data_IF_999706189297
#
_entry.id   IF_999706189297
#
_cell.length_a   1.000
_cell.length_b   1.000
_cell.length_c   1.000
_cell.angle_alpha   90.00
_cell.angle_beta   90.00
_cell.angle_gamma   90.00
#
_symmetry.space_group_name_H-M   'P 1'
#
loop_
_entity.id
_entity.type
_entity.pdbx_description
1 polymer ?
#
# COMPACT_ATOMS: atom_id res chain seq x y z
N UNK A 1 21.85 -14.12 -3.42
CA UNK A 1 21.35 -15.74 -2.84
C UNK A 1 21.40 -16.22 -3.91
N UNK A 2 22.56 -17.45 -3.47
CA UNK A 2 22.97 -18.19 -3.91
C UNK A 2 22.12 -20.06 -4.54
N UNK A 3 22.66 -20.98 -5.38
CA UNK A 3 22.64 -21.88 -5.03
C UNK A 3 23.55 -23.22 -4.78
N UNK A 4 23.10 -24.28 -4.31
CA UNK A 4 23.77 -25.64 -3.94
C UNK A 4 24.76 -26.07 -5.42
N UNK A 5 26.01 -25.72 -5.87
CA UNK A 5 26.52 -25.84 -7.24
C UNK A 5 26.21 -27.67 -6.94
N UNK A 6 26.25 -28.48 -6.35
CA UNK A 6 25.68 -29.97 -6.20
C UNK A 6 24.62 -30.15 -6.97
N UNK A 7 23.81 -29.71 -5.98
CA UNK A 7 22.24 -30.36 -6.57
C UNK A 7 21.18 -29.22 -6.66
N UNK A 8 21.61 -27.98 -6.93
CA UNK A 8 21.11 -26.47 -7.66
C UNK A 8 19.60 -26.27 -6.22
N UNK A 9 19.90 -26.96 -5.05
CA UNK A 9 18.94 -26.45 -4.42
C UNK A 9 19.22 -25.15 -4.37
N UNK A 10 18.65 -23.97 -3.63
CA UNK A 10 18.02 -22.31 -3.43
C UNK A 10 16.98 -21.70 -3.23
N UNK A 11 16.60 -20.85 -2.86
CA UNK A 11 18.09 -19.73 -2.17
C UNK A 11 18.69 -20.28 -1.26
N UNK A 12 20.23 -20.39 -0.87
CA UNK A 12 20.78 -20.16 0.38
C UNK A 12 21.84 -18.89 0.31
N UNK A 13 21.71 -18.31 1.75
CA UNK A 13 21.67 -17.00 2.24
C UNK A 13 23.18 -17.05 2.88
N UNK A 14 24.52 -17.01 2.32
CA UNK A 14 25.64 -16.94 2.96
C UNK A 14 25.55 -15.29 3.26
N UNK A 15 25.04 -14.61 3.89
CA UNK A 15 24.55 -13.71 4.56
C UNK A 15 26.23 -13.33 5.62
N UNK A 16 26.91 -12.16 5.62
CA UNK A 16 27.88 -11.59 6.74
C UNK A 16 29.27 -12.35 6.75
N UNK A 17 29.57 -13.21 5.49
CA UNK A 17 31.05 -13.98 5.59
C UNK A 17 31.34 -13.73 4.03
N UNK A 18 32.70 -12.82 3.65
CA UNK A 18 33.83 -13.16 2.79
C UNK A 18 33.82 -14.55 2.69
N UNK A 19 34.08 -15.37 3.68
CA UNK A 19 35.23 -16.52 3.36
C UNK A 19 34.58 -17.13 4.08
N UNK A 20 33.48 -18.07 3.58
CA UNK A 20 32.60 -19.79 4.01
C UNK A 20 33.10 -20.34 4.76
N UNK A 21 34.56 -20.53 4.65
CA UNK A 21 35.41 -21.41 5.49
C UNK A 21 35.39 -20.49 7.32
N UNK A 22 35.64 -19.58 7.28
CA UNK A 22 35.90 -18.86 8.52
C UNK A 22 34.90 -19.06 9.39
N UNK A 23 33.86 -19.36 9.02
CA UNK A 23 32.57 -20.00 10.59
C UNK A 23 31.80 -21.47 10.16
N UNK A 24 32.58 -22.05 9.23
CA UNK A 24 32.40 -23.31 9.03
C UNK A 24 32.63 -24.63 9.76
N UNK A 25 31.85 -25.05 10.44
CA UNK A 25 31.84 -25.79 11.94
C UNK A 25 32.17 -25.09 13.02
N UNK A 26 32.28 -24.08 13.01
CA UNK A 26 32.34 -23.28 14.19
C UNK A 26 31.21 -23.57 15.48
N UNK A 27 32.00 -23.87 16.37
CA UNK A 27 30.59 -24.71 17.90
C UNK A 27 30.19 -22.74 18.11
N UNK A 28 29.32 -22.56 18.04
CA UNK A 28 28.57 -21.17 19.20
C UNK A 28 27.36 -22.05 19.62
N UNK A 29 27.68 -21.10 21.00
CA UNK A 29 26.51 -21.58 21.84
C UNK A 29 25.20 -21.61 21.30
N UNK A 30 24.40 -22.98 21.12
CA UNK A 30 23.64 -22.71 20.35
C UNK A 30 23.62 -23.55 19.60
N UNK A 31 24.52 -24.14 18.78
CA UNK A 31 25.02 -25.10 17.58
C UNK A 31 26.01 -24.63 16.68
N UNK A 32 26.60 -25.46 15.95
CA UNK A 32 27.26 -25.79 15.05
C UNK A 32 27.04 -24.78 13.76
N UNK A 33 27.51 -23.75 13.51
CA UNK A 33 27.75 -22.76 12.35
C UNK A 33 28.02 -23.72 10.92
N UNK A 34 26.70 -23.75 10.09
CA UNK A 34 26.99 -25.02 9.09
C UNK A 34 26.91 -24.35 7.43
N UNK A 35 27.52 -23.47 6.99
CA UNK A 35 27.64 -23.01 5.53
C UNK A 35 27.64 -24.07 4.35
N UNK A 36 27.05 -25.25 4.73
CA UNK A 36 27.15 -26.44 3.68
C UNK A 36 25.50 -26.14 3.30
N UNK A 37 25.01 -26.77 2.04
CA UNK A 37 23.87 -26.83 1.27
C UNK A 37 22.79 -27.82 2.79
N UNK A 38 21.82 -27.46 3.12
CA UNK A 38 21.18 -27.78 3.69
C UNK A 38 20.46 -29.06 3.17
N UNK A 39 19.93 -29.20 2.17
CA UNK A 39 19.67 -30.30 1.17
C UNK A 39 20.84 -31.22 1.09
N UNK A 40 21.61 -31.18 0.66
CA UNK A 40 22.84 -32.09 0.05
C UNK A 40 24.14 -32.31 0.89
N UNK A 41 24.39 -31.37 2.08
CA UNK A 41 25.73 -31.45 2.61
C UNK A 41 26.88 -30.56 2.03
N UNK A 42 26.64 -30.76 0.88
CA UNK A 42 27.92 -30.02 -0.10
C UNK A 42 27.55 -29.17 0.73
N UNK A 43 29.90 -28.86 0.55
CA UNK A 43 30.47 -27.21 0.84
C UNK A 43 31.77 -27.11 0.13
N UNK A 44 31.30 -25.69 -0.19
CA UNK A 44 32.54 -24.97 -0.97
C UNK A 44 32.99 -23.83 -0.33
N UNK A 45 34.28 -23.70 -0.10
CA UNK A 45 34.96 -22.76 0.72
C UNK A 45 34.70 -21.43 -0.12
N UNK A 46 34.94 -21.47 -1.14
CA UNK A 46 34.72 -20.01 -2.78
C UNK A 46 33.23 -20.00 -2.72
N UNK A 47 32.92 -18.64 -2.55
CA UNK A 47 31.61 -18.18 -3.27
C UNK A 47 31.50 -18.57 -4.20
N UNK A 48 32.17 -18.51 -5.70
CA UNK A 48 31.84 -18.72 -7.19
C UNK A 48 32.01 -20.17 -6.96
N UNK A 49 32.09 -21.24 -6.57
CA UNK A 49 31.62 -22.62 -6.43
C UNK A 49 30.10 -22.46 -6.10
N UNK A 50 29.11 -21.79 -5.45
CA UNK A 50 27.99 -21.23 -5.72
C UNK A 50 27.58 -20.00 -6.48
N UNK A 51 26.30 -21.32 -7.59
CA UNK A 51 26.11 -19.98 -8.67
C UNK A 51 24.71 -18.89 -8.11
N UNK A 52 24.68 -18.12 -8.88
CA UNK A 52 23.79 -16.99 -8.17
C UNK A 52 22.26 -18.25 -8.48
N UNK A 53 21.24 -17.52 -7.80
CA UNK A 53 20.22 -18.86 -7.81
C UNK A 53 19.12 -17.78 -9.02
N UNK A 54 18.95 -19.23 -9.39
CA UNK A 54 18.12 -18.28 -10.76
C UNK A 54 16.57 -18.84 -10.50
N UNK A 55 16.40 -18.02 -9.40
CA UNK A 55 14.61 -18.40 -9.00
C UNK A 55 13.89 -19.51 -9.41
N UNK A 56 13.96 -20.65 -9.27
CA UNK A 56 13.94 -22.02 -9.88
C UNK A 56 14.04 -23.04 -8.49
N UNK A 57 13.26 -24.35 -8.22
CA UNK A 57 13.34 -25.00 -7.12
C UNK A 57 13.70 -26.16 -7.60
N UNK A 58 14.38 -27.38 -7.48
CA UNK A 58 14.60 -28.48 -8.67
C UNK A 58 13.52 -29.21 -7.90
N UNK A 59 13.13 -29.40 -9.37
CA UNK A 59 11.56 -30.83 -8.78
C UNK A 59 11.91 -32.08 -7.91
N UNK A 60 12.78 -32.35 -8.01
CA UNK A 60 13.01 -33.48 -7.08
C UNK A 60 12.74 -32.96 -5.61
N UNK A 61 13.62 -31.75 -5.32
CA UNK A 61 12.80 -31.37 -3.95
C UNK A 61 11.40 -31.30 -3.89
N UNK A 62 10.78 -30.85 -4.78
CA UNK A 62 8.82 -30.38 -4.40
C UNK A 62 8.74 -32.14 -4.13
N UNK A 63 9.14 -33.09 -5.29
CA UNK A 63 8.21 -34.54 -5.33
C UNK A 63 9.12 -34.86 -3.75
N UNK A 64 10.17 -34.78 -3.48
CA UNK A 64 10.39 -35.67 -1.86
C UNK A 64 9.88 -35.24 -0.96
N UNK A 65 9.18 -33.66 -0.90
CA UNK A 65 8.95 -32.65 0.23
C UNK A 65 7.37 -33.32 0.04
N UNK A 66 6.96 -33.64 -1.37
CA UNK A 66 5.29 -33.86 -1.44
C UNK A 66 5.38 -35.66 -1.18
N UNK A 67 6.24 -36.39 -1.30
CA UNK A 67 6.20 -37.62 -1.51
C UNK A 67 6.49 -37.84 0.06
N UNK A 68 7.09 -37.33 1.24
CA UNK A 68 6.76 -37.11 2.32
C UNK A 68 5.80 -37.00 3.58
N UNK A 69 5.07 -36.12 2.07
CA UNK A 69 3.94 -35.53 2.72
C UNK A 69 2.72 -36.44 2.18
N UNK A 70 2.98 -37.37 1.27
CA UNK A 70 1.72 -38.23 0.76
C UNK A 70 2.22 -39.49 1.65
N UNK A 71 3.23 -39.85 1.90
CA UNK A 71 4.05 -41.66 2.60
C UNK A 71 3.67 -41.07 4.23
N UNK A 72 3.52 -39.82 4.62
CA UNK A 72 3.44 -39.78 5.45
C UNK A 72 1.58 -39.93 6.11
N UNK A 73 0.90 -40.03 5.06
CA UNK A 73 -0.83 -40.40 4.83
C UNK A 73 -0.74 -42.13 4.84
N UNK A 74 -0.39 -42.86 5.08
CA UNK A 74 -0.86 -44.31 5.47
C UNK A 74 -2.05 -43.96 6.00
N UNK A 75 -2.71 -44.80 4.56
CA UNK A 75 -4.26 -44.69 4.94
C UNK A 75 -4.80 -45.85 6.08
N UNK A 76 -4.20 -45.80 7.00
CA UNK A 76 -4.68 -46.36 8.71
C UNK A 76 -5.37 -44.76 9.10
N UNK A 77 -6.69 -45.08 9.76
CA UNK A 77 -7.38 -44.08 10.25
C UNK A 77 -7.09 -43.61 11.97
N UNK A 78 -6.18 -42.89 11.57
CA UNK A 78 -5.84 -42.38 12.48
C UNK A 78 -6.84 -40.91 13.25
N UNK A 79 -7.49 -40.92 13.85
CA UNK A 79 -7.80 -40.02 14.89
C UNK A 79 -6.91 -39.09 15.06
N UNK A 80 -7.13 -37.72 14.76
CA UNK A 80 -5.97 -36.39 14.94
C UNK A 80 -5.07 -36.39 15.99
N UNK A 81 -4.29 -37.25 16.40
CA UNK A 81 -4.01 -37.32 17.97
C UNK A 81 -2.53 -36.02 18.23
N UNK A 82 -1.99 -35.47 16.92
CA UNK A 82 -1.13 -34.79 16.85
C UNK A 82 -1.82 -33.29 16.68
N UNK A 83 -2.87 -33.05 16.40
CA UNK A 83 -3.53 -32.20 16.42
C UNK A 83 -2.62 -31.01 18.17
N UNK A 84 -3.52 -31.33 18.89
CA UNK A 84 -3.17 -30.89 20.32
C UNK A 84 -1.63 -30.58 20.63
N UNK A 85 -0.59 -31.31 20.47
CA UNK A 85 0.58 -30.79 20.72
C UNK A 85 1.55 -30.05 19.43
N UNK A 86 1.11 -30.02 18.18
CA UNK A 86 1.46 -29.17 17.51
C UNK A 86 1.22 -27.96 17.85
N UNK A 87 -0.55 -27.26 18.01
CA UNK A 87 -0.60 -25.88 18.94
C UNK A 87 0.08 -25.50 19.98
N UNK A 88 0.07 -26.34 21.18
CA UNK A 88 1.06 -25.96 22.26
C UNK A 88 2.51 -25.81 21.67
N UNK A 89 3.24 -26.27 21.01
CA UNK A 89 4.53 -25.94 20.76
C UNK A 89 4.92 -24.95 19.86
N UNK A 90 3.48 -24.43 19.02
CA UNK A 90 3.76 -22.86 18.71
C UNK A 90 3.26 -22.46 19.43
N UNK A 91 2.19 -22.38 20.53
CA UNK A 91 2.00 -21.33 21.48
C UNK A 91 3.30 -21.19 22.05
N UNK A 92 3.99 -22.14 22.56
CA UNK A 92 4.92 -22.12 23.28
C UNK A 92 6.76 -21.07 22.68
N UNK A 93 6.56 -21.53 21.45
CA UNK A 93 7.39 -20.78 20.54
C UNK A 93 7.09 -18.87 20.49
N UNK A 94 5.84 -18.84 20.06
CA UNK A 94 5.62 -17.34 20.05
C UNK A 94 5.36 -17.10 21.57
N UNK A 95 5.24 -17.53 22.70
CA UNK A 95 5.94 -16.91 23.90
C UNK A 95 7.06 -16.66 24.08
N UNK A 96 7.91 -17.47 23.58
CA UNK A 96 9.40 -17.63 23.63
C UNK A 96 9.99 -16.35 22.87
N UNK A 97 9.06 -16.13 22.12
CA UNK A 97 9.34 -14.96 21.18
C UNK A 97 8.97 -13.54 21.74
N UNK A 98 7.98 -13.70 22.49
CA UNK A 98 8.00 -12.14 22.95
C UNK A 98 8.60 -12.07 24.29
N UNK A 99 8.96 -13.40 25.07
CA UNK A 99 9.82 -13.30 25.91
C UNK A 99 11.32 -12.82 25.49
N UNK A 100 11.92 -12.96 25.03
CA UNK A 100 13.09 -12.81 24.34
C UNK A 100 13.14 -11.40 23.56
N UNK A 101 11.61 -11.16 22.78
CA UNK A 101 11.70 -9.64 23.22
C UNK A 101 11.88 -8.63 24.04
N UNK A 102 11.24 -9.16 25.11
CA UNK A 102 10.76 -8.35 26.28
C UNK A 102 12.14 -8.43 27.20
N UNK A 103 13.22 -9.50 27.25
CA UNK A 103 14.51 -9.65 27.60
C UNK A 103 15.51 -8.15 27.06
N UNK A 104 15.26 -8.22 25.62
CA UNK A 104 15.86 -7.01 24.75
C UNK A 104 16.38 -5.62 25.38
N UNK A 105 14.81 -5.56 25.91
CA UNK A 105 14.16 -4.20 26.24
C UNK A 105 14.47 -4.00 27.55
N UNK A 106 14.46 -5.01 28.34
CA UNK A 106 14.44 -4.88 30.16
C UNK A 106 16.09 -4.67 30.36
N UNK A 107 17.14 -4.55 29.48
CA UNK A 107 18.25 -3.92 30.01
C UNK A 107 18.70 -2.96 29.81
N UNK A 108 18.20 -1.72 29.63
CA UNK A 108 18.39 -0.39 29.54
C UNK A 108 17.59 0.20 31.25
N UNK A 109 16.94 -0.37 31.96
CA UNK A 109 15.70 -0.11 33.12
C UNK A 109 14.76 0.86 32.47
N UNK A 110 14.11 1.44 33.56
CA UNK A 110 13.63 2.17 33.31
C UNK A 110 13.51 3.64 32.66
N UNK A 111 14.56 3.81 32.12
CA UNK A 111 14.83 4.83 30.96
C UNK A 111 15.73 4.86 29.45
N UNK A 112 15.25 3.19 29.66
CA UNK A 112 15.20 2.33 28.05
C UNK A 112 14.30 2.90 27.15
N UNK A 113 14.49 4.48 25.99
CA UNK A 113 13.28 4.94 25.44
C UNK A 113 12.70 3.91 24.25
N UNK A 114 13.24 2.75 24.03
CA UNK A 114 12.40 2.13 23.15
C UNK A 114 11.30 1.22 24.52
N UNK A 115 11.61 0.62 25.34
CA UNK A 115 10.64 0.59 26.27
C UNK A 115 9.34 1.38 26.52
N UNK A 116 9.87 2.89 27.05
CA UNK A 116 8.93 4.03 26.50
C UNK A 116 8.13 3.94 25.85
N UNK A 117 8.43 3.98 24.48
CA UNK A 117 7.57 3.49 23.21
C UNK A 117 6.87 2.52 22.72
N UNK A 118 6.90 1.31 23.32
CA UNK A 118 6.09 0.63 23.50
C UNK A 118 5.18 0.49 24.28
N UNK A 119 5.43 0.89 25.35
CA UNK A 119 4.52 1.22 26.62
C UNK A 119 3.41 2.14 26.24
N UNK A 120 3.61 3.75 25.60
CA UNK A 120 3.02 4.53 24.67
C UNK A 120 2.19 4.00 23.65
N UNK A 121 3.03 3.30 23.04
CA UNK A 121 2.08 2.52 22.02
C UNK A 121 0.81 1.33 22.09
N UNK A 122 0.84 0.86 23.75
CA UNK A 122 0.02 -0.24 24.18
C UNK A 122 -1.37 0.65 24.58
N UNK A 123 -0.80 1.88 25.27
CA UNK A 123 -1.32 3.08 25.93
C UNK A 123 -2.30 3.47 25.45
N UNK A 124 -1.96 3.98 23.95
CA UNK A 124 -2.47 4.22 22.99
C UNK A 124 -4.02 3.62 21.91
N UNK A 125 -3.53 2.62 22.28
CA UNK A 125 -5.24 1.05 22.09
C UNK A 125 -5.66 1.41 22.83
N UNK A 126 -5.54 1.36 24.32
CA UNK A 126 -6.63 1.59 25.22
C UNK A 126 -7.19 2.50 25.29
N UNK A 127 -6.54 3.69 24.68
CA UNK A 127 -6.78 4.79 24.30
C UNK A 127 -7.98 5.54 23.10
N UNK A 128 -7.68 4.29 22.23
CA UNK A 128 -8.58 4.39 20.99
C UNK A 128 -7.77 5.49 20.18
N UNK A 129 -6.19 5.83 20.07
CA UNK A 129 -5.39 6.53 19.63
C UNK A 129 -4.68 5.33 18.08
N UNK A 130 -5.66 5.23 17.34
CA UNK A 130 -5.25 4.35 16.39
C UNK A 130 -4.69 4.63 14.96
N UNK A 131 -3.34 5.28 15.23
CA UNK A 131 -2.74 5.75 14.34
C UNK A 131 -1.72 5.31 14.02
N UNK A 132 -1.84 3.96 13.38
CA UNK A 132 -0.73 2.93 12.70
C UNK A 132 0.08 3.12 12.10
N UNK A 133 0.34 4.55 11.42
CA UNK A 133 1.01 5.16 10.39
C UNK A 133 3.07 4.95 10.48
N UNK A 134 3.24 4.72 9.21
CA UNK A 134 4.89 5.21 9.29
C UNK A 134 5.65 6.65 10.05
N UNK A 135 3.81 7.66 9.60
CA UNK A 135 4.46 8.67 10.56
C UNK A 135 4.10 8.86 11.81
N UNK A 136 3.70 8.14 12.03
CA UNK A 136 3.69 7.42 13.60
C UNK A 136 4.88 6.38 14.00
N UNK A 137 5.83 6.24 14.21
CA UNK A 137 6.88 5.63 13.95
C UNK A 137 6.80 4.00 13.46
N UNK A 138 4.98 4.11 13.54
CA UNK A 138 4.87 2.25 13.56
C UNK A 138 5.38 1.61 12.27
N UNK A 139 6.29 1.19 11.88
CA UNK A 139 6.99 0.51 10.63
C UNK A 139 6.26 -0.96 10.39
N UNK A 140 5.58 -1.34 11.24
CA UNK A 140 4.52 -3.14 11.08
C UNK A 140 3.56 -2.60 12.04
N UNK A 141 2.54 -3.86 11.69
CA UNK A 141 1.74 -4.13 12.52
C UNK A 141 1.87 -4.75 13.44
N UNK A 142 2.88 -5.92 13.60
CA UNK A 142 3.56 -6.44 14.13
C UNK A 142 4.27 -6.43 15.69
N UNK A 143 4.88 -4.82 15.19
CA UNK A 143 5.11 -3.91 16.81
C UNK A 143 3.61 -3.45 17.41
N UNK A 144 2.94 -3.32 17.09
CA UNK A 144 1.72 -3.45 17.53
C UNK A 144 0.64 -4.62 18.36
N UNK A 145 1.42 -5.49 17.69
CA UNK A 145 1.08 -6.97 18.84
C UNK A 145 1.72 -6.83 19.71
N UNK A 146 3.31 -6.97 19.65
CA UNK A 146 3.96 -6.74 20.33
C UNK A 146 4.08 -6.03 21.55
N UNK A 147 3.61 -5.02 21.38
CA UNK A 147 3.48 -3.71 21.90
C UNK A 147 2.45 -4.42 22.79
N UNK A 148 1.39 -4.41 22.68
CA UNK A 148 0.38 -5.28 23.67
C UNK A 148 0.89 -6.87 24.26
N UNK A 149 1.38 -7.33 23.93
CA UNK A 149 2.14 -8.67 24.33
C UNK A 149 2.99 -8.42 25.45
N UNK A 150 4.02 -7.63 24.91
CA UNK A 150 5.27 -7.42 25.75
C UNK A 150 5.12 -6.26 26.92
N UNK A 151 4.04 -5.08 26.70
CA UNK A 151 4.15 -4.02 27.50
C UNK A 151 3.96 -4.55 29.13
N UNK A 152 4.30 -3.85 29.93
CA UNK A 152 4.40 -4.08 31.43
C UNK A 152 2.84 -3.94 31.81
N UNK A 153 2.86 -4.56 33.20
CA UNK A 153 1.62 -4.82 33.51
C UNK A 153 0.74 -3.65 34.14
N UNK A 154 1.78 -2.38 34.32
CA UNK A 154 1.10 -1.26 34.73
C UNK A 154 0.44 -0.72 33.72
N UNK A 155 0.24 -0.67 32.49
CA UNK A 155 -0.11 0.02 31.35
C UNK A 155 -1.31 -1.10 30.68
N UNK A 156 -1.70 -2.22 31.19
CA UNK A 156 -2.60 -3.32 31.05
C UNK A 156 -2.72 -3.84 32.30
N UNK A 157 -3.30 -3.10 33.68
CA UNK A 157 -3.09 -3.57 35.13
C UNK A 157 -4.88 -4.61 35.06
N UNK A 158 -5.64 -4.17 34.24
CA UNK A 158 -6.77 -4.67 34.59
C UNK A 158 -7.43 -5.43 33.23
N UNK A 159 -8.46 -6.44 34.00
CA UNK A 159 -9.39 -6.45 32.31
C UNK A 159 -9.91 -5.58 31.88
N UNK A 160 -10.36 -4.59 32.58
CA UNK A 160 -11.21 -3.46 31.55
C UNK A 160 -10.25 -3.21 30.57
N UNK A 161 -9.01 -2.58 30.85
CA UNK A 161 -8.01 -2.19 29.86
C UNK A 161 -7.78 -3.20 28.64
N UNK A 162 -7.57 -4.74 29.23
CA UNK A 162 -7.47 -5.43 28.18
C UNK A 162 -8.59 -5.60 26.92
N UNK A 163 -9.57 -5.04 27.85
CA UNK A 163 -11.27 -5.36 27.13
C UNK A 163 -10.99 -4.26 26.26
N UNK A 164 -10.71 -2.96 26.40
CA UNK A 164 -10.37 -1.85 25.84
C UNK A 164 -10.00 -1.65 24.74
N UNK A 165 -8.47 -2.17 24.68
CA UNK A 165 -7.49 -2.44 23.87
C UNK A 165 -7.58 -3.64 22.71
N UNK A 166 -8.84 -4.90 22.90
CA UNK A 166 -9.10 -5.52 22.09
C UNK A 166 -10.68 -5.15 21.60
N UNK A 167 -11.28 -3.39 22.17
CA UNK A 167 -13.01 -3.50 21.74
C UNK A 167 -12.62 -3.75 20.13
N UNK A 168 -14.27 -3.98 19.32
CA UNK A 168 -13.90 -3.80 17.97
C UNK A 168 -13.66 -3.12 16.94
N UNK A 169 -13.97 -1.85 17.80
CA UNK A 169 -13.34 -0.62 16.54
C UNK A 169 -11.63 -0.95 17.04
N UNK A 170 -11.12 -0.90 17.52
CA UNK A 170 -9.55 -1.31 17.95
C UNK A 170 -9.41 -2.47 16.82
N UNK A 171 -9.87 -3.46 16.93
CA UNK A 171 -9.52 -4.44 16.83
C UNK A 171 -9.76 -4.18 14.78
N UNK A 172 -10.76 -3.98 14.54
CA UNK A 172 -11.57 -3.71 12.80
C UNK A 172 -10.37 -2.48 12.36
N UNK A 173 -9.74 -1.66 13.23
CA UNK A 173 -8.92 -0.27 12.44
C UNK A 173 -7.34 -1.12 12.33
N UNK A 174 -6.62 -1.81 13.28
CA UNK A 174 -5.76 -3.20 13.28
C UNK A 174 -5.94 -3.53 11.80
N UNK A 175 -7.38 -4.30 11.54
CA UNK A 175 -7.41 -5.17 10.37
C UNK A 175 -7.74 -3.90 9.14
N UNK A 176 -8.04 -3.02 8.90
CA UNK A 176 -8.48 -1.98 8.00
C UNK A 176 -6.91 -1.53 7.54
N UNK A 177 -6.35 -1.69 8.93
CA UNK A 177 -4.82 -1.00 8.27
C UNK A 177 -4.20 -2.05 7.67
N UNK A 178 -4.43 -3.47 8.23
CA UNK A 178 -3.32 -4.53 7.46
C UNK A 178 -3.97 -5.22 6.10
N UNK A 179 -5.28 -4.50 5.71
CA UNK A 179 -5.74 -4.41 4.51
C UNK A 179 -5.10 -3.43 3.39
N UNK A 180 -4.80 -1.98 4.11
CA UNK A 180 -4.21 -1.09 3.27
C UNK A 180 -2.76 -1.47 2.82
N UNK A 181 -2.01 -1.95 4.05
CA UNK A 181 -0.73 -2.16 4.10
C UNK A 181 -0.42 -3.46 2.97
N UNK A 182 -1.10 -3.90 2.80
CA UNK A 182 -1.37 -5.40 2.07
C UNK A 182 -1.69 -5.13 0.75
N UNK A 183 -2.93 -3.63 0.41
CA UNK A 183 -2.55 -3.08 -1.06
C UNK A 183 -1.98 -2.61 -1.29
N UNK A 184 -1.17 -1.64 -0.65
CA UNK A 184 -0.46 -1.07 -0.70
C UNK A 184 1.24 -1.86 -1.95
N UNK A 185 1.45 -3.18 -1.14
CA UNK A 185 2.22 -3.63 -1.70
C UNK A 185 1.67 -4.44 -2.87
N UNK A 186 0.41 -4.81 -3.11
CA UNK A 186 0.01 -5.39 -4.22
C UNK A 186 0.22 -4.13 -5.42
N UNK A 187 -0.59 -3.15 -5.26
CA UNK A 187 -0.53 -2.00 -6.12
C UNK A 187 0.30 -1.39 -6.61
N UNK A 188 1.63 -1.29 -5.60
CA UNK A 188 3.17 -0.62 -6.23
C UNK A 188 3.70 -1.68 -7.13
N UNK A 189 3.72 -3.11 -6.02
CA UNK A 189 4.32 -4.16 -7.43
C UNK A 189 3.39 -3.93 -8.82
N UNK A 190 1.91 -4.19 -8.65
CA UNK A 190 1.69 -4.21 -10.19
C UNK A 190 1.97 -2.89 -11.12
N UNK A 191 2.06 -1.59 -10.35
CA UNK A 191 2.62 -0.33 -10.76
C UNK A 191 4.34 -0.73 -11.39
N UNK A 192 4.73 -1.51 -10.91
CA UNK A 192 6.51 -1.67 -11.02
C UNK A 192 7.26 -0.66 -10.16
N UNK A 193 6.41 -0.16 -8.87
CA UNK A 193 6.96 1.27 -8.21
C UNK A 193 6.70 2.74 -8.68
N UNK A 194 6.00 2.60 -9.03
CA UNK A 194 5.59 4.19 -10.36
C UNK A 194 4.09 4.47 -9.08
N UNK A 195 3.96 5.27 -7.80
CA UNK A 195 3.12 5.50 -6.95
C UNK A 195 1.35 6.34 -7.93
N UNK A 196 2.13 6.88 -8.71
CA UNK A 196 0.98 7.68 -9.50
C UNK A 196 0.10 6.26 -10.30
N UNK A 197 0.62 5.15 -10.89
CA UNK A 197 0.14 4.61 -11.68
C UNK A 197 -0.83 3.55 -10.78
N UNK A 198 -0.09 3.36 -9.40
CA UNK A 198 -0.56 2.68 -8.50
C UNK A 198 -1.55 3.12 -7.58
N UNK A 199 -1.85 4.79 -7.39
CA UNK A 199 -2.93 5.03 -7.28
C UNK A 199 -4.20 4.61 -8.08
N UNK A 200 -3.87 4.93 -9.17
CA UNK A 200 -4.77 5.12 -10.45
C UNK A 200 -5.46 3.77 -10.91
N UNK A 201 -4.32 2.08 -10.84
CA UNK A 201 -5.24 0.64 -10.82
C UNK A 201 -5.95 0.77 -9.59
N UNK A 202 -5.62 1.28 -8.14
CA UNK A 202 -6.39 1.36 -6.97
C UNK A 202 -7.86 1.50 -7.18
N UNK A 203 -7.59 3.08 -7.86
CA UNK A 203 -9.06 3.48 -7.81
C UNK A 203 -10.18 3.44 -8.98
N UNK A 204 -8.84 2.78 -10.51
CA UNK A 204 -10.03 1.82 -12.00
C UNK A 204 -10.44 0.46 -10.86
N UNK A 205 -9.46 -0.01 -9.93
CA UNK A 205 -10.62 -1.26 -9.45
C UNK A 205 -11.67 -1.26 -8.37
N UNK A 206 -11.52 0.02 -7.72
CA UNK A 206 -12.35 0.37 -6.53
C UNK A 206 -13.86 0.60 -7.93
N UNK A 207 -13.46 1.65 -8.83
CA UNK A 207 -14.30 1.65 -9.66
C UNK A 207 -15.25 0.81 -10.48
N UNK A 208 -14.27 -0.21 -10.96
CA UNK A 208 -14.77 -1.69 -11.27
C UNK A 208 -15.66 -2.07 -9.98
N UNK A 209 -15.31 -2.52 -9.03
CA UNK A 209 -16.21 -3.11 -8.09
C UNK A 209 -17.46 -2.38 -7.31
N UNK A 210 -17.62 -1.22 -7.70
CA UNK A 210 -18.54 -0.29 -7.27
C UNK A 210 -19.21 -0.04 -8.51
N UNK A 211 -19.58 -0.65 -9.51
CA UNK A 211 -19.90 -0.82 -11.03
C UNK A 211 -20.45 0.76 -11.33
N UNK A 212 -19.14 1.54 -10.83
CA UNK A 212 -19.36 2.92 -11.42
C UNK A 212 -19.19 3.45 -12.54
N UNK A 213 -20.01 3.49 -13.85
CA UNK A 213 -19.47 4.03 -15.33
C UNK A 213 -19.31 5.42 -15.38
N UNK A 214 -18.86 5.01 -16.76
CA UNK A 214 -18.70 7.11 -17.32
C UNK A 214 -20.36 7.34 -17.36
N UNK A 215 -21.67 6.37 -17.94
CA UNK A 215 -22.89 6.72 -18.02
C UNK A 215 -23.45 6.85 -16.27
N UNK A 216 -22.91 6.70 -15.50
CA UNK A 216 -23.19 6.73 -14.31
C UNK A 216 -22.86 8.15 -13.09
N UNK A 217 -21.45 9.14 -14.02
CA UNK A 217 -21.00 9.92 -12.97
C UNK A 217 -21.76 10.90 -14.29
N UNK A 218 -21.44 12.41 -13.24
CA UNK A 218 -22.29 13.43 -13.94
C UNK A 218 -21.76 13.92 -14.62
N UNK A 219 -22.61 14.56 -15.95
CA UNK A 219 -21.86 15.54 -17.23
C UNK A 219 -21.49 16.48 -16.64
N UNK A 220 -20.72 16.89 -17.05
CA UNK A 220 -20.36 19.03 -17.70
C UNK A 220 -21.34 19.57 -18.27
N UNK A 221 -21.56 20.67 -17.74
CA UNK A 221 -22.92 21.40 -19.23
C UNK A 221 -22.52 21.40 -20.47
N UNK A 222 -23.41 21.09 -21.11
CA UNK A 222 -23.12 20.87 -23.03
C UNK A 222 -22.00 22.27 -23.67
N UNK A 223 -22.45 23.38 -22.67
CA UNK A 223 -21.80 24.35 -23.73
C UNK A 223 -20.73 24.72 -23.11
N UNK A 224 -19.77 25.10 -23.77
CA UNK A 224 -18.43 25.42 -23.53
C UNK A 224 -18.54 27.02 -23.12
N UNK A 225 -19.01 27.50 -23.08
CA UNK A 225 -19.23 28.71 -22.68
C UNK A 225 -20.24 29.19 -21.61
N UNK A 226 -20.83 28.23 -20.79
CA UNK A 226 -21.31 28.21 -19.43
C UNK A 226 -20.20 27.52 -18.58
N UNK A 227 -20.31 27.82 -17.45
CA UNK A 227 -19.33 27.58 -16.09
C UNK A 227 -19.93 26.37 -15.55
N UNK A 228 -19.37 25.76 -15.72
CA UNK A 228 -19.48 24.55 -14.28
C UNK A 228 -20.39 24.61 -13.39
N UNK A 229 -21.16 24.00 -12.76
CA UNK A 229 -21.80 24.21 -11.14
C UNK A 229 -20.43 23.97 -10.13
N UNK A 230 -21.20 24.43 -8.62
CA UNK A 230 -19.75 24.24 -7.54
C UNK A 230 -19.40 22.73 -7.78
N UNK A 231 -18.62 22.54 -7.39
CA UNK A 231 -18.15 20.92 -7.33
C UNK A 231 -19.31 19.83 -5.67
N UNK A 232 -19.68 21.17 -4.51
CA UNK A 232 -20.22 20.53 -3.51
C UNK A 232 -21.50 20.73 -3.90
N UNK A 233 -22.47 21.48 -5.11
CA UNK A 233 -23.51 21.19 -5.67
C UNK A 233 -23.29 19.88 -6.78
N UNK A 234 -22.61 20.02 -7.43
CA UNK A 234 -22.81 18.55 -8.14
C UNK A 234 -22.47 17.13 -7.15
N UNK A 235 -21.78 17.36 -6.09
CA UNK A 235 -21.54 16.14 -5.28
C UNK A 235 -22.87 15.54 -4.50
N UNK A 236 -23.25 16.70 -4.42
CA UNK A 236 -24.74 16.62 -3.36
C UNK A 236 -26.11 15.88 -4.14
N UNK A 237 -26.10 16.14 -5.47
CA UNK A 237 -27.16 15.52 -6.46
C UNK A 237 -26.09 14.06 -7.28
N UNK A 238 -24.87 13.93 -6.85
CA UNK A 238 -24.18 12.72 -7.20
C UNK A 238 -24.77 11.99 -6.16
N UNK A 239 -25.71 10.68 -7.33
CA UNK A 239 -25.62 9.23 -6.64
C UNK A 239 -25.13 8.65 -5.51
N UNK A 240 -24.50 7.91 -4.83
CA UNK A 240 -24.15 6.92 -3.86
C UNK A 240 -24.57 5.55 -4.13
N UNK A 241 -25.51 6.06 -4.83
CA UNK A 241 -25.78 4.37 -5.34
C UNK A 241 -24.94 3.49 -6.05
N UNK A 242 -24.88 2.30 -5.99
CA UNK A 242 -23.84 0.93 -6.55
C UNK A 242 -23.77 0.09 -6.60
N UNK A 243 -23.56 -0.79 -7.58
CA UNK A 243 -23.84 -2.37 -8.08
C UNK A 243 -22.70 -2.83 -7.70
N UNK A 244 -23.04 -4.04 -6.76
CA UNK A 244 -21.34 -4.97 -6.26
C UNK A 244 -21.41 -5.95 -7.18
N UNK A 245 -20.31 -5.61 -8.36
CA UNK A 245 -20.28 -6.77 -9.33
C UNK A 245 -19.36 -7.81 -8.65
N UNK A 246 -20.34 -9.08 -8.36
CA UNK A 246 -19.76 -9.99 -8.32
C UNK A 246 -18.83 -10.44 -8.53
N UNK A 247 -18.24 -10.51 -9.93
CA UNK A 247 -17.16 -11.65 -10.32
C UNK A 247 -15.87 -11.05 -10.60
N UNK A 248 -16.00 -9.44 -10.16
CA UNK A 248 -14.54 -8.87 -9.79
C UNK A 248 -14.61 -9.03 -7.76
N UNK A 249 -15.56 -8.75 -7.42
CA UNK A 249 -15.83 -8.86 -5.60
C UNK A 249 -14.86 -10.03 -5.43
N UNK A 250 -15.75 -11.00 -5.71
CA UNK A 250 -15.15 -12.64 -4.94
C UNK A 250 -14.12 -12.33 -4.34
N UNK A 251 -13.13 -12.26 -5.55
CA UNK A 251 -11.67 -12.21 -5.07
C UNK A 251 -10.91 -11.38 -3.77
N UNK A 252 -11.77 -10.19 -3.74
CA UNK A 252 -11.43 -9.24 -2.88
C UNK A 252 -12.06 -9.10 -1.72
N UNK A 253 -13.28 -9.57 -1.32
CA UNK A 253 -13.70 -9.88 -0.40
C UNK A 253 -13.12 -11.12 0.28
N UNK A 254 -12.99 -12.05 -0.47
CA UNK A 254 -11.96 -13.48 -0.23
C UNK A 254 -10.80 -12.74 0.76
N UNK A 255 -10.15 -12.46 0.22
CA UNK A 255 -8.42 -11.51 0.23
C UNK A 255 -8.60 -10.64 1.33
N UNK A 256 -9.61 -10.15 1.87
CA UNK A 256 -9.97 -8.77 3.07
C UNK A 256 -9.84 -10.09 4.38
N UNK A 257 -11.29 -11.05 4.56
CA UNK A 257 -11.41 -11.73 4.88
C UNK A 257 -10.33 -12.75 5.69
N UNK A 258 -9.79 -12.91 4.64
CA UNK A 258 -8.54 -13.97 4.87
C UNK A 258 -7.53 -12.87 5.66
N UNK A 259 -7.45 -11.94 5.53
CA UNK A 259 -6.46 -10.91 6.68
C UNK A 259 -7.14 -10.62 7.65
N UNK A 260 -8.18 -10.45 7.68
CA UNK A 260 -9.29 -9.92 8.90
C UNK A 260 -9.24 -11.31 9.89
N UNK A 261 -9.25 -12.87 9.45
CA UNK A 261 -9.02 -13.83 9.82
C UNK A 261 -7.90 -13.84 10.76
N UNK A 262 -6.62 -14.28 9.99
CA UNK A 262 -5.09 -13.74 10.15
C UNK A 262 -5.13 -13.08 11.58
N UNK A 263 -5.43 -11.89 11.12
CA UNK A 263 -5.24 -10.50 12.67
C UNK A 263 -6.12 -10.83 13.60
N UNK A 264 -7.40 -11.10 13.34
CA UNK A 264 -8.25 -11.35 14.72
C UNK A 264 -7.62 -12.81 15.99
N UNK A 265 -7.03 -13.78 14.88
CA UNK A 265 -6.25 -15.03 15.75
C UNK A 265 -5.42 -14.56 16.33
N UNK A 266 -4.45 -13.66 15.23
CA UNK A 266 -3.54 -13.05 16.44
C UNK A 266 -3.52 -12.40 17.71
N UNK A 267 -4.61 -11.23 17.32
CA UNK A 267 -5.16 -10.53 18.74
C UNK A 267 -6.00 -10.97 19.66
N UNK A 268 -6.78 -12.30 19.34
CA UNK A 268 -7.13 -12.71 20.51
C UNK A 268 -6.24 -14.38 21.20
N UNK A 269 -5.20 -14.30 20.66
CA UNK A 269 -3.86 -15.03 21.02
C UNK A 269 -3.13 -13.93 22.54
N UNK A 270 -3.17 -13.16 22.06
CA UNK A 270 -2.34 -11.85 22.59
C UNK A 270 -3.56 -11.29 23.61
N UNK A 271 -4.42 -11.28 23.65
CA UNK A 271 -5.79 -11.30 24.64
C UNK A 271 -6.16 -12.43 25.39
N UNK A 272 -5.80 -13.54 24.95
CA UNK A 272 -5.43 -14.92 26.07
C UNK A 272 -4.52 -14.77 27.31
N UNK A 273 -3.08 -14.66 26.79
CA UNK A 273 -1.77 -14.05 26.82
C UNK A 273 -2.30 -12.82 28.34
N UNK A 274 -2.47 -11.88 28.22
CA UNK A 274 -2.92 -10.82 28.89
C UNK A 274 -3.77 -11.42 30.39
N UNK A 275 -4.83 -11.91 29.86
CA UNK A 275 -5.53 -12.55 30.62
C UNK A 275 -5.26 -13.60 31.48
N UNK A 276 -4.28 -14.55 30.92
CA UNK A 276 -3.39 -15.64 31.89
C UNK A 276 -2.38 -14.84 32.34
N UNK A 277 -2.09 -13.95 31.87
CA UNK A 277 -1.17 -13.06 32.79
C UNK A 277 -1.58 -12.44 34.46
N UNK A 278 -3.21 -11.94 33.87
CA UNK A 278 -3.65 -11.01 34.89
C UNK A 278 -4.34 -12.05 36.38
N UNK A 279 -4.67 -13.26 35.30
CA UNK A 279 -4.91 -14.23 36.45
C UNK A 279 -4.19 -15.23 37.36
N UNK A 280 -2.78 -15.26 36.67
CA UNK A 280 -1.64 -15.64 37.78
C UNK A 280 -1.38 -14.80 38.96
N UNK A 281 -1.23 -13.67 38.65
CA UNK A 281 -1.08 -12.59 39.69
C UNK A 281 0.97 -12.08 39.27
N UNK A 282 1.22 -11.06 39.21
CA UNK A 282 3.02 -10.78 38.67
C UNK A 282 3.39 -10.55 37.72
N UNK A 283 1.92 -11.20 36.46
CA UNK A 283 2.12 -10.99 35.37
C UNK A 283 3.50 -11.08 34.66
N UNK A 284 4.10 -10.21 33.95
CA UNK A 284 5.17 -10.46 33.36
C UNK A 284 6.41 -11.29 33.66
N UNK A 285 6.64 -10.46 34.99
CA UNK A 285 7.67 -10.66 35.77
C UNK A 285 7.72 -12.13 36.52
N UNK A 286 6.69 -12.45 37.05
CA UNK A 286 6.34 -13.64 37.59
C UNK A 286 6.56 -14.90 36.16
N UNK A 287 6.06 -14.50 35.14
CA UNK A 287 6.20 -15.61 33.79
C UNK A 287 7.54 -15.71 33.20
N UNK A 288 8.00 -14.69 33.24
CA UNK A 288 9.74 -14.75 32.87
C UNK A 288 10.47 -15.93 33.73
N UNK A 289 10.24 -15.15 35.62
CA UNK A 289 10.86 -16.35 36.50
C UNK A 289 10.40 -18.40 36.30
N UNK A 290 9.17 -18.53 35.73
CA UNK A 290 8.68 -19.54 35.31
C UNK A 290 9.34 -20.25 34.30
N UNK A 291 9.61 -19.34 33.12
CA UNK A 291 10.26 -19.58 32.07
C UNK A 291 11.63 -19.58 31.97
N UNK A 292 12.38 -19.30 32.87
CA UNK A 292 13.73 -19.48 33.34
C UNK A 292 13.61 -20.78 33.95
N UNK A 293 13.17 -21.31 34.70
CA UNK A 293 12.71 -22.25 35.79
C UNK A 293 12.77 -23.45 34.91
N UNK A 294 11.52 -23.77 34.36
CA UNK A 294 11.23 -24.99 33.78
C UNK A 294 9.71 -25.23 32.77
N UNK A 295 9.78 -25.92 31.65
CA UNK A 295 8.02 -25.92 30.69
C UNK A 295 7.19 -25.97 32.08
N UNK A 296 6.83 -26.90 32.57
CA UNK A 296 6.17 -27.05 33.83
C UNK A 296 5.80 -26.02 34.39
N UNK A 297 5.87 -25.10 34.49
CA UNK A 297 6.02 -23.55 35.60
C UNK A 297 4.89 -22.97 34.58
N UNK A 298 5.06 -22.95 33.38
CA UNK A 298 4.18 -22.03 32.77
C UNK A 298 3.54 -22.85 31.65
N UNK A 299 3.11 -24.63 32.03
CA UNK A 299 2.50 -25.16 31.11
C UNK A 299 0.58 -24.72 30.97
N UNK A 300 0.22 -23.66 32.28
CA UNK A 300 -1.02 -23.64 32.10
C UNK A 300 -1.34 -22.23 31.77
N UNK A 301 -0.12 -20.89 31.42
CA UNK A 301 -0.33 -20.20 29.89
C UNK A 301 -0.13 -20.97 28.77
N UNK A 302 0.82 -21.59 28.33
CA UNK A 302 0.93 -22.50 27.36
C UNK A 302 -0.99 -22.91 26.99
N UNK A 303 -0.94 -23.76 28.22
CA UNK A 303 -2.63 -24.33 27.73
C UNK A 303 -4.09 -23.29 27.51
N UNK A 304 -3.81 -22.09 28.74
CA UNK A 304 -4.92 -21.27 28.26
C UNK A 304 -4.69 -20.69 27.13
N UNK A 305 -3.58 -20.41 26.42
CA UNK A 305 -3.52 -20.13 24.86
C UNK A 305 -3.90 -20.68 23.89
N UNK A 306 -4.01 -22.39 24.69
CA UNK A 306 -4.46 -23.28 22.69
C UNK A 306 -5.75 -23.57 23.36
N UNK A 307 -6.32 -22.99 24.12
CA UNK A 307 -7.57 -23.57 24.36
C UNK A 307 -8.91 -22.57 24.48
N UNK A 308 -8.52 -21.43 24.11
CA UNK A 308 -8.87 -19.97 23.78
C UNK A 308 -9.33 -19.89 22.72
N UNK A 309 -10.82 -20.21 22.64
CA UNK A 309 -10.98 -20.29 20.89
C UNK A 309 -11.07 -19.06 20.40
N UNK A 310 -10.41 -18.61 19.23
CA UNK A 310 -10.47 -17.50 18.19
C UNK A 310 -12.25 -17.10 17.98
N UNK A 311 -12.41 -16.22 18.38
CA UNK A 311 -13.22 -14.96 17.69
C UNK A 311 -13.78 -15.33 16.40
N UNK A 312 -14.64 -15.50 15.74
CA UNK A 312 -14.53 -14.87 14.30
C UNK A 312 -14.35 -13.75 13.95
N UNK A 313 -14.05 -13.27 13.14
CA UNK A 313 -13.75 -11.61 12.52
C UNK A 313 -14.65 -10.95 12.60
N UNK A 314 -16.10 -11.49 12.59
CA UNK A 314 -17.63 -10.79 12.32
C UNK A 314 -16.99 -10.03 14.17
N UNK A 315 -17.49 -11.26 15.06
CA UNK A 315 -17.61 -11.05 16.33
C UNK A 315 -16.33 -10.15 16.74
N UNK A 316 -15.30 -10.35 16.40
CA UNK A 316 -13.79 -9.48 16.89
C UNK A 316 -14.44 -8.03 16.14
N UNK A 317 -14.88 -8.12 15.13
CA UNK A 317 -15.20 -6.67 14.87
C UNK A 317 -16.44 -6.06 14.49
N UNK A 318 -17.28 -6.69 15.32
CA UNK A 318 -18.81 -6.06 15.36
C UNK A 318 -19.23 -6.31 13.99
N UNK A 319 -19.68 -7.23 13.55
CA UNK A 319 -19.82 -6.94 11.51
C UNK A 319 -20.96 -8.10 11.58
N UNK A 320 -22.00 -7.24 11.77
CA UNK A 320 -23.25 -8.00 11.31
C UNK A 320 -23.11 -9.02 10.23
N UNK A 321 -23.54 -10.04 10.67
CA UNK A 321 -23.61 -11.63 9.27
C UNK A 321 -24.39 -10.93 7.94
N UNK A 322 -25.54 -10.57 8.62
CA UNK A 322 -26.50 -9.92 7.16
C UNK A 322 -25.72 -8.93 6.32
N UNK A 323 -24.95 -8.15 6.51
CA UNK A 323 -23.92 -7.13 6.07
C UNK A 323 -22.70 -7.69 6.16
N UNK A 324 -21.91 -8.43 5.67
CA UNK A 324 -20.60 -9.02 5.98
C UNK A 324 -19.89 -8.85 4.59
N UNK A 325 -20.53 -9.09 3.26
CA UNK A 325 -20.39 -8.40 2.44
C UNK A 325 -19.83 -6.93 2.14
N UNK A 326 -21.10 -6.42 2.01
CA UNK A 326 -20.83 -4.83 2.31
C UNK A 326 -19.71 -4.40 2.93
N UNK A 327 -19.74 -4.82 3.93
CA UNK A 327 -18.63 -4.42 4.91
C UNK A 327 -17.02 -4.67 4.45
N UNK A 328 -16.64 -5.82 3.72
CA UNK A 328 -15.60 -6.52 3.45
C UNK A 328 -15.46 -5.79 1.84
N UNK A 329 -16.20 -5.20 1.04
CA UNK A 329 -16.25 -4.43 0.07
C UNK A 329 -15.72 -3.18 0.56
N UNK A 330 -16.41 -2.59 1.99
CA UNK A 330 -16.23 -1.42 1.82
C UNK A 330 -14.33 -1.24 2.61
N UNK A 331 -14.16 -2.50 3.61
CA UNK A 331 -12.58 -2.08 3.86
C UNK A 331 -11.78 -2.33 2.65
N UNK A 332 -11.89 -3.01 1.52
CA UNK A 332 -11.17 -3.31 0.47
C UNK A 332 -10.99 -2.13 -0.51
N UNK A 333 -12.21 -1.46 -0.35
CA UNK A 333 -12.25 0.12 -1.37
C UNK A 333 -11.59 1.15 -0.26
N UNK A 334 -11.97 1.75 0.53
CA UNK A 334 -11.03 2.20 1.62
C UNK A 334 -9.35 1.43 1.55
N UNK A 335 -9.05 0.53 1.76
CA UNK A 335 -7.93 -0.06 1.73
C UNK A 335 -6.99 0.19 0.59
N UNK A 336 -7.65 0.13 -0.54
CA UNK A 336 -7.33 0.84 -2.03
C UNK A 336 -7.05 2.13 -1.82
N UNK A 337 -8.06 3.10 -2.01
CA UNK A 337 -7.82 4.41 -2.02
C UNK A 337 -7.59 5.16 -0.99
N UNK A 338 -7.20 4.62 0.13
CA UNK A 338 -6.29 5.28 1.58
C UNK A 338 -5.44 4.30 1.91
N UNK A 339 -4.04 3.91 1.13
CA UNK A 339 -2.94 3.08 1.47
C UNK A 339 -2.04 3.39 1.78
N UNK A 340 -1.69 4.96 1.72
CA UNK A 340 -0.97 5.11 3.00
C UNK A 340 -1.45 5.80 4.38
N UNK A 341 -0.54 5.17 5.49
CA UNK A 341 -1.25 6.01 6.59
C UNK A 341 -1.91 7.55 7.00
N UNK A 342 -1.19 8.30 6.32
CA UNK A 342 -1.56 9.81 6.89
C UNK A 342 -2.91 10.00 6.17
N UNK A 343 -3.64 9.19 4.82
CA UNK A 343 -4.61 9.61 4.54
C UNK A 343 -5.32 8.38 5.48
N UNK A 344 -5.13 7.99 6.21
CA UNK A 344 -6.03 6.69 7.06
C UNK A 344 -6.65 7.04 8.84
N UNK A 345 -5.94 8.53 9.29
CA UNK A 345 -6.07 8.97 10.45
C UNK A 345 -7.42 8.94 10.85
N UNK A 346 -7.49 9.78 12.31
CA UNK A 346 -9.14 9.99 12.99
C UNK A 346 -10.11 9.60 12.07
N UNK A 347 -10.06 10.28 10.73
CA UNK A 347 -11.34 10.47 9.99
C UNK A 347 -11.71 9.68 8.85
N UNK A 348 -11.22 8.69 8.90
CA UNK A 348 -11.46 7.17 8.06
C UNK A 348 -13.36 7.43 8.76
N UNK A 349 -13.73 7.12 7.46
CA UNK A 349 -15.39 6.74 8.22
C UNK A 349 -15.32 5.51 8.69
N UNK A 350 -16.89 5.12 9.55
CA UNK A 350 -16.17 3.32 9.74
C UNK A 350 -17.16 2.78 8.43
N UNK A 351 -16.22 1.51 8.14
CA UNK A 351 -16.68 0.44 7.33
C UNK A 351 -17.88 -0.09 7.56
N UNK A 352 -18.70 -0.14 8.56
CA UNK A 352 -19.79 -0.68 9.22
C UNK A 352 -20.75 0.25 8.48
N UNK A 353 -20.64 1.39 8.41
CA UNK A 353 -21.92 2.49 8.17
C UNK A 353 -21.74 2.34 6.91
N UNK A 354 -22.97 1.68 6.10
CA UNK A 354 -23.50 1.47 4.27
C UNK A 354 -22.98 3.08 4.16
N UNK A 355 -23.25 3.96 4.72
CA UNK A 355 -23.19 5.72 4.30
C UNK A 355 -21.54 5.59 3.57
N UNK A 356 -20.74 4.90 4.47
CA UNK A 356 -19.59 4.90 3.75
C UNK A 356 -19.03 4.87 2.34
N UNK A 357 -20.15 3.09 1.75
CA UNK A 357 -19.30 2.66 0.97
C UNK A 357 -20.57 3.66 -0.28
N UNK A 358 -21.50 4.27 0.09
CA UNK A 358 -21.99 5.40 -0.80
C UNK A 358 -21.07 6.50 -1.06
N UNK A 359 -20.52 6.55 0.02
CA UNK A 359 -19.96 8.17 0.10
C UNK A 359 -18.54 7.94 -0.85
N UNK A 360 -17.87 6.39 -1.10
CA UNK A 360 -17.00 6.13 -1.94
C UNK A 360 -17.89 5.92 -3.04
N UNK A 361 -18.16 5.42 -3.50
CA UNK A 361 -19.35 5.56 -5.32
C UNK A 361 -19.34 6.69 -5.26
N UNK A 362 -20.11 7.74 -4.67
CA UNK A 362 -19.94 9.12 -5.31
C UNK A 362 -19.09 9.67 -5.20
N UNK A 363 -17.57 9.35 -4.65
CA UNK A 363 -16.28 10.39 -5.24
C UNK A 363 -15.31 9.22 -6.23
N UNK A 364 -16.38 7.93 -6.67
CA UNK A 364 -15.37 7.92 -7.52
C UNK A 364 -16.17 8.00 -8.99
N UNK A 365 -17.76 8.48 -8.53
CA UNK A 365 -18.25 9.13 -9.82
C UNK A 365 -17.92 10.48 -10.25
N UNK A 366 -17.50 11.21 -9.10
CA UNK A 366 -17.10 12.56 -8.93
C UNK A 366 -15.58 12.48 -9.14
N UNK A 367 -14.95 11.51 -9.08
CA UNK A 367 -13.78 11.55 -10.01
C UNK A 367 -13.56 11.61 -11.57
N UNK A 368 -14.78 10.88 -11.92
CA UNK A 368 -14.89 10.59 -13.78
C UNK A 368 -15.60 12.16 -14.01
N UNK A 369 -16.14 12.94 -13.40
CA UNK A 369 -16.70 14.33 -13.19
C UNK A 369 -15.51 15.31 -13.63
N UNK A 370 -14.90 15.23 -12.90
CA UNK A 370 -13.63 15.80 -12.57
C UNK A 370 -12.45 15.98 -14.00
N UNK A 371 -12.48 14.03 -14.43
CA UNK A 371 -11.87 14.04 -15.53
C UNK A 371 -12.76 14.74 -17.51
N UNK A 372 -13.86 14.74 -17.20
CA UNK A 372 -14.74 15.24 -18.12
C UNK A 372 -14.79 16.65 -17.88
N UNK A 373 -14.51 17.69 -16.79
CA UNK A 373 -14.32 19.35 -17.00
C UNK A 373 -13.10 19.09 -16.90
N UNK A 374 -11.81 18.83 -16.84
CA UNK A 374 -10.33 18.56 -17.19
C UNK A 374 -10.56 18.62 -18.78
N UNK A 375 -11.21 17.50 -19.83
CA UNK A 375 -11.51 17.73 -20.85
C UNK A 375 -11.91 18.90 -21.66
N UNK A 376 -12.91 18.82 -20.55
CA UNK A 376 -13.96 20.56 -21.28
C UNK A 376 -13.42 21.29 -21.04
N UNK A 377 -12.19 22.16 -20.15
CA UNK A 377 -11.67 23.01 -19.86
C UNK A 377 -10.20 23.16 -21.15
N UNK A 378 -10.30 21.82 -21.46
CA UNK A 378 -9.05 21.45 -22.80
C UNK A 378 -9.60 21.66 -24.01
N UNK A 379 -10.74 21.83 -24.10
CA UNK A 379 -11.77 22.23 -25.07
C UNK A 379 -12.06 23.65 -25.60
N UNK A 380 -12.22 23.94 -24.29
CA UNK A 380 -12.30 25.40 -24.23
C UNK A 380 -10.99 26.33 -24.51
N UNK A 381 -10.36 26.04 -23.53
CA UNK A 381 -8.67 26.21 -24.52
C UNK A 381 -8.48 26.43 -25.77
N UNK A 382 -8.37 25.47 -26.45
CA UNK A 382 -7.95 25.15 -27.70
C UNK A 382 -9.72 25.94 -28.20
N UNK A 383 -10.34 25.85 -28.43
CA UNK A 383 -11.47 26.78 -28.65
C UNK A 383 -11.00 28.62 -28.79
N UNK A 384 -10.38 28.40 -28.06
CA UNK A 384 -10.25 30.43 -27.61
C UNK A 384 -8.91 30.44 -28.27
N UNK A 385 -7.93 29.85 -28.49
CA UNK A 385 -6.79 29.72 -28.94
C UNK A 385 -7.19 29.66 -31.00
N UNK A 386 -8.26 28.86 -31.02
CA UNK A 386 -9.12 28.65 -32.35
C UNK A 386 -9.47 30.26 -32.87
N UNK A 387 -10.30 31.15 -31.80
CA UNK A 387 -10.93 31.80 -32.30
C UNK A 387 -10.24 33.03 -32.18
N UNK A 388 -9.16 33.05 -31.67
CA UNK A 388 -7.77 34.24 -31.51
C UNK A 388 -7.33 34.13 -33.28
N UNK A 389 -6.52 32.67 -33.73
CA UNK A 389 -6.24 32.11 -34.51
C UNK A 389 -6.73 32.68 -35.93
N UNK A 390 -8.34 32.62 -35.81
CA UNK A 390 -8.86 32.71 -36.94
C UNK A 390 -9.54 34.76 -37.54
N UNK A 391 -9.26 35.21 -36.35
CA UNK A 391 -9.16 36.60 -36.38
C UNK A 391 -8.00 37.34 -36.72
N UNK A 392 -7.44 36.61 -36.30
CA UNK A 392 -6.13 36.99 -36.44
C UNK A 392 -5.57 36.73 -38.16
N UNK A 393 -5.69 35.74 -38.22
CA UNK A 393 -5.52 35.61 -39.94
C UNK A 393 -6.34 35.79 -40.65
N UNK A 394 -7.88 36.06 -40.46
CA UNK A 394 -8.24 37.69 -41.44
C UNK A 394 -7.53 38.89 -40.80
N UNK A 395 -7.31 39.00 -39.93
CA UNK A 395 -7.13 40.62 -39.97
C UNK A 395 -6.01 41.52 -40.79
N UNK A 396 -5.82 42.10 -41.21
CA UNK A 396 -4.97 42.92 -42.17
C UNK A 396 -3.53 43.81 -40.91
N UNK A 397 -2.83 43.84 -41.67
CA UNK A 397 -1.34 44.37 -40.60
C UNK A 397 -1.35 45.20 -39.47
N UNK A 398 -2.32 45.84 -39.90
CA UNK A 398 -2.86 46.90 -38.63
C UNK A 398 -3.66 46.36 -37.50
N UNK A 399 -4.75 45.48 -38.11
CA UNK A 399 -5.43 45.33 -36.85
C UNK A 399 -4.63 43.96 -36.15
N UNK A 400 -4.29 43.08 -36.86
CA UNK A 400 -2.99 42.29 -36.34
C UNK A 400 -2.11 42.98 -35.48
N UNK A 401 -1.58 43.53 -35.62
CA UNK A 401 -0.89 44.45 -34.60
C UNK A 401 -1.76 45.52 -33.89
N UNK A 402 -2.17 45.57 -33.95
CA UNK A 402 -3.24 46.12 -32.24
C UNK A 402 -3.43 44.95 -31.39
N UNK A 403 -3.63 43.39 -32.11
CA UNK A 403 -4.40 42.39 -31.51
C UNK A 403 -2.91 42.39 -30.37
N UNK A 404 -1.80 42.15 -31.38
CA UNK A 404 -0.31 41.72 -30.64
C UNK A 404 -0.14 42.76 -29.64
N UNK A 405 -0.57 44.10 -29.73
CA UNK A 405 0.42 45.04 -29.15
C UNK A 405 -0.98 45.54 -28.25
N UNK A 406 -1.86 45.40 -27.94
CA UNK A 406 -3.14 45.28 -26.83
C UNK A 406 -2.26 44.89 -25.57
N UNK A 407 -1.51 44.58 -25.25
CA UNK A 407 -1.28 44.65 -23.48
C UNK A 407 0.72 44.89 -23.62
N UNK A 408 1.02 45.95 -24.66
CA UNK A 408 2.12 46.85 -24.63
C UNK A 408 3.54 45.73 -24.76
N UNK A 409 3.41 44.13 -24.86
CA UNK A 409 4.20 42.87 -24.91
C UNK A 409 3.55 41.82 -24.96
N UNK A 410 4.38 40.89 -26.14
CA UNK A 410 3.60 39.90 -26.75
C UNK A 410 3.40 38.73 -24.94
N UNK A 411 4.37 39.12 -23.90
CA UNK A 411 4.06 38.42 -22.85
C UNK A 411 3.35 38.74 -21.67
N UNK A 412 2.66 39.85 -22.13
CA UNK A 412 1.64 40.27 -21.51
C UNK A 412 0.16 39.43 -21.82
N UNK A 413 0.39 38.61 -22.99
CA UNK A 413 -0.75 38.02 -23.77
C UNK A 413 -1.50 36.46 -22.92
N UNK A 414 -2.55 36.36 -23.30
CA UNK A 414 -2.64 35.27 -22.33
C UNK A 414 -2.46 33.50 -23.36
N UNK A 415 -1.86 32.85 -22.68
CA UNK A 415 -1.20 31.54 -23.25
C UNK A 415 -1.94 31.29 -24.82
N UNK A 416 -3.56 31.28 -24.95
CA UNK A 416 -3.95 31.26 -25.87
C UNK A 416 -4.03 32.20 -26.85
N UNK A 417 -4.33 33.70 -26.48
CA UNK A 417 -3.90 34.73 -27.06
C UNK A 417 -2.66 34.55 -28.11
N UNK A 418 -1.24 34.11 -27.69
CA UNK A 418 0.09 34.13 -27.91
C UNK A 418 0.03 33.21 -28.96
N UNK A 419 -0.41 31.59 -28.92
CA UNK A 419 -0.31 30.65 -29.77
C UNK A 419 -1.14 30.83 -30.36
N UNK A 420 -2.17 31.44 -30.34
CA UNK A 420 -3.29 31.64 -31.60
C UNK A 420 -3.28 32.88 -32.76
N UNK A 421 -2.48 34.03 -31.87
CA UNK A 421 -1.62 34.93 -32.62
C UNK A 421 -0.17 34.29 -33.75
N UNK A 422 0.46 33.57 -32.98
CA UNK A 422 1.81 33.16 -33.36
C UNK A 422 1.61 32.08 -34.85
N UNK A 423 0.33 31.02 -34.59
CA UNK A 423 -0.02 30.45 -35.45
C UNK A 423 -0.72 30.99 -37.02
N UNK A 424 -1.10 32.59 -36.51
CA UNK A 424 -1.80 33.19 -37.30
C UNK A 424 -0.86 33.69 -38.43
N UNK A 425 0.16 34.22 -37.52
CA UNK A 425 1.32 35.08 -38.31
C UNK A 425 2.08 33.84 -39.19
N UNK A 426 2.71 32.56 -38.66
CA UNK A 426 3.32 31.78 -39.65
C UNK A 426 2.40 31.22 -40.43
N UNK A 427 1.42 31.01 -40.34
CA UNK A 427 0.29 30.52 -41.40
C UNK A 427 -0.20 31.38 -42.73
N UNK A 428 0.37 32.69 -42.87
CA UNK A 428 0.52 33.28 -43.77
C UNK A 428 2.20 33.00 -44.19
N UNK A 429 3.07 32.66 -43.93
CA UNK A 429 4.72 32.41 -44.29
C UNK A 429 5.27 32.55 -43.38
N UNK A 430 7.11 32.06 -43.17
CA UNK A 430 7.90 32.58 -42.51
C UNK A 430 8.35 33.55 -42.51
N UNK A 431 7.94 34.00 -43.35
CA UNK A 431 8.51 35.51 -44.19
C UNK A 431 7.30 36.73 -43.71
N UNK A 432 6.06 36.14 -43.67
CA UNK A 432 4.74 37.10 -43.66
C UNK A 432 5.32 38.75 -42.78
N UNK A 433 4.67 39.92 -43.19
CA UNK A 433 4.56 40.87 -42.53
C UNK A 433 4.37 40.51 -41.08
N UNK A 434 3.31 39.84 -40.65
CA UNK A 434 2.59 39.31 -39.08
C UNK A 434 3.66 38.51 -38.78
N UNK A 435 4.59 37.82 -39.13
CA UNK A 435 5.27 37.21 -38.52
C UNK A 435 6.74 38.36 -38.22
N UNK A 436 6.88 39.35 -38.28
CA UNK A 436 8.08 39.99 -38.53
C UNK A 436 7.19 41.52 -37.07
N UNK A 437 6.11 41.60 -37.44
CA UNK A 437 5.16 42.00 -36.63
C UNK A 437 5.08 41.46 -35.13
N UNK A 438 4.95 40.20 -35.46
CA UNK A 438 5.29 39.75 -33.90
C UNK A 438 6.17 39.26 -32.78
N UNK A 439 7.38 39.18 -33.98
CA UNK A 439 8.87 39.11 -33.82
C UNK A 439 9.24 40.18 -32.88
N UNK A 440 9.04 41.06 -33.40
CA UNK A 440 9.63 42.21 -33.26
C UNK A 440 9.27 43.11 -31.77
N UNK A 441 7.57 42.60 -31.64
CA UNK A 441 7.31 42.46 -29.89
C UNK A 441 7.65 41.59 -29.38
N UNK A 442 7.75 40.10 -29.48
CA UNK A 442 8.12 39.47 -28.54
C UNK A 442 9.84 39.75 -28.06
N UNK A 443 10.02 38.68 -26.91
CA UNK A 443 11.50 38.48 -26.25
C UNK A 443 12.45 38.19 -27.26
N UNK A 444 14.03 38.83 -26.90
CA UNK A 444 14.98 37.97 -27.73
C UNK A 444 15.15 36.82 -27.78
N UNK A 445 14.74 35.66 -26.59
CA UNK A 445 14.87 34.61 -26.44
C UNK A 445 14.02 33.66 -27.70
N UNK A 446 12.59 34.38 -28.01
CA UNK A 446 11.78 33.52 -28.53
C UNK A 446 12.35 34.20 -29.97
N UNK A 447 12.66 35.59 -30.33
CA UNK A 447 12.86 35.66 -31.59
C UNK A 447 14.09 35.23 -32.06
N UNK A 448 14.98 34.61 -31.53
CA UNK A 448 16.87 33.87 -31.71
C UNK A 448 16.07 32.68 -32.24
N UNK A 449 15.16 32.08 -31.94
CA UNK A 449 14.71 30.62 -31.77
C UNK A 449 14.20 30.52 -33.06
N UNK A 450 13.16 31.37 -33.58
CA UNK A 450 12.10 31.06 -34.75
C UNK A 450 12.37 32.11 -35.67
N UNK A 451 13.48 33.50 -35.19
CA UNK A 451 14.05 34.45 -37.01
C UNK A 451 14.86 33.35 -37.98
N UNK A 452 15.15 32.47 -37.23
CA UNK A 452 16.86 31.62 -37.49
C UNK A 452 16.07 30.14 -38.70
N UNK A 453 14.72 30.05 -38.10
CA UNK A 453 13.73 29.27 -39.41
C UNK A 453 13.37 29.78 -40.72
N UNK A 454 13.37 31.20 -40.44
CA UNK A 454 13.22 31.76 -41.92
C UNK A 454 14.10 31.71 -42.96
N UNK A 455 15.38 31.49 -42.45
CA UNK A 455 16.80 31.36 -43.78
C UNK A 455 16.99 30.08 -43.52
N UNK A 456 16.19 29.30 -44.50
CA UNK A 456 16.53 28.13 -45.43
C UNK A 456 16.04 27.72 -46.54
N UNK A 457 16.58 27.84 -47.96
CA UNK A 457 15.65 28.09 -49.01
C UNK A 457 14.69 26.18 -49.01
N UNK A 458 13.62 26.38 -49.81
CA UNK A 458 13.07 25.33 -50.30
C UNK A 458 14.07 24.17 -50.82
N UNK A 459 14.49 23.03 -49.96
CA UNK A 459 14.66 21.80 -50.69
C UNK A 459 15.13 20.88 -49.79
N UNK A 460 14.63 19.63 -48.77
CA UNK A 460 15.24 18.54 -48.89
C UNK A 460 14.22 17.74 -48.34
N UNK A 461 13.39 16.54 -48.77
CA UNK A 461 12.88 15.62 -47.96
C UNK A 461 14.00 14.78 -46.99
N UNK A 462 13.52 14.47 -45.95
CA UNK A 462 14.52 13.08 -45.50
C UNK A 462 15.70 12.82 -44.83
N UNK A 463 15.54 12.95 -43.29
CA UNK A 463 16.41 11.38 -42.75
C UNK A 463 16.48 11.69 -41.54
N UNK A 464 16.39 10.48 -41.44
CA UNK A 464 16.66 9.64 -39.83
C UNK A 464 16.96 10.65 -38.43
N UNK A 465 16.42 9.93 -37.83
CA UNK A 465 16.50 9.83 -35.99
C UNK A 465 18.06 9.46 -36.02
N UNK A 466 18.90 9.89 -35.48
CA UNK A 466 20.19 8.72 -34.93
C UNK A 466 20.39 9.71 -33.43
N UNK A 467 20.22 8.04 -32.56
CA UNK A 467 20.89 7.88 -31.37
C UNK A 467 21.64 9.07 -30.28
N UNK A 468 20.59 9.19 -28.97
CA UNK A 468 21.54 9.72 -27.69
C UNK A 468 23.06 8.89 -27.73
N UNK A 469 24.39 9.60 -27.67
CA UNK A 469 25.05 9.65 -26.10
C UNK A 469 24.63 10.15 -25.08
#
# INVERSE_FOLDING_TARGET
AYQCGSCGFGPVLHGGCSSLIAHHGEHRTGGVVSNACPSCGWFSPSLDSWKEWDGTIPETFLVEKMSKIRNGRSESGCKNKDGPKLLQSKADMILRIIYSFRKIFAGGGNNNPIRSWYNELASRLVEWDLRFSTQDEVDGLVQVLIAVAACDDDVLENNEDIEAAFAPPVVLAIVNEACARAARKKFRMAAKGDNGKAKDLAAKRVTKMLGVTQESAPFTTESLLESEPSLEFVKERCSGEYDIDPEVIGCEIEWAKKLASRWCVALEYIKALRKSLVKRGGGWERLEQDMETSLEDYDDVVHDLTVTPARTYLEACDIDEAHVDRTFVTIAAQAFLNNKGADRGVNLPDVRDGKTLRDIARDMRMRIYMERVGEKMTQWKNEGERMVFLKARVADIGQYAEMVSARQHVHGLTKEDFWGLWEAAVGDGHNSEKVRTFLETACNEFRLKYAAEGEVPCSKKGKKKGSRG
#
